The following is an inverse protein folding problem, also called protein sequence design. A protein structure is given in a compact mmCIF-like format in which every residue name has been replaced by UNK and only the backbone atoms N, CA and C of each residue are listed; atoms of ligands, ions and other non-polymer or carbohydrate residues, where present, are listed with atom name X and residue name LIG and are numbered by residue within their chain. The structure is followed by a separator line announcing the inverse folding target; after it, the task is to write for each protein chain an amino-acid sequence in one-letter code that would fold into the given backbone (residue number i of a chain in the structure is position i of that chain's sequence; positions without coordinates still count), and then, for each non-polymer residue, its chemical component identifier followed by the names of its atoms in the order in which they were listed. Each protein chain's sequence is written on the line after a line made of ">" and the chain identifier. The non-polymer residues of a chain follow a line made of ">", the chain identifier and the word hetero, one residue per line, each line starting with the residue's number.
data_IF_547856751554
#
_entry.id   IF_547856751554
#
_cell.length_a   1.000
_cell.length_b   1.000
_cell.length_c   1.000
_cell.angle_alpha   90.00
_cell.angle_beta   90.00
_cell.angle_gamma   90.00
#
_symmetry.space_group_name_H-M   'P 1'
#
loop_
_entity.id
_entity.type
_entity.pdbx_description
1 polymer ?
#
# COMPACT_ATOMS: atom_id res chain seq x y z
N UNK A 1 52.62 38.64 -8.85
CA UNK A 1 51.75 38.49 -7.81
C UNK A 1 49.99 38.96 -7.62
N UNK A 2 49.29 38.38 -8.03
CA UNK A 2 47.65 38.50 -8.50
C UNK A 2 47.27 37.13 -9.47
N UNK A 3 46.27 36.52 -8.76
CA UNK A 3 45.43 35.54 -9.80
C UNK A 3 46.04 34.45 -9.72
N UNK A 4 45.74 32.80 -9.79
CA UNK A 4 44.30 32.75 -9.53
C UNK A 4 43.99 31.31 -8.45
N UNK A 5 43.40 31.37 -7.43
CA UNK A 5 42.89 30.19 -6.57
C UNK A 5 41.59 30.16 -6.50
N UNK A 6 40.70 29.26 -7.59
CA UNK A 6 39.43 29.31 -8.20
C UNK A 6 39.68 27.86 -8.06
N UNK A 7 39.24 26.67 -7.33
CA UNK A 7 39.06 25.67 -7.28
C UNK A 7 37.56 25.93 -7.24
N UNK A 8 37.08 25.58 -8.66
CA UNK A 8 35.21 25.37 -8.98
C UNK A 8 35.04 24.64 -7.45
N UNK A 9 33.75 25.76 -7.11
CA UNK A 9 32.42 24.96 -6.02
C UNK A 9 32.02 23.92 -6.55
N UNK A 10 32.37 22.39 -6.74
CA UNK A 10 31.51 21.20 -7.16
C UNK A 10 30.28 21.65 -6.51
N UNK A 11 29.26 21.80 -7.04
CA UNK A 11 27.65 21.51 -6.71
C UNK A 11 27.81 20.38 -6.04
N UNK A 12 27.89 19.91 -4.46
CA UNK A 12 27.90 18.42 -4.03
C UNK A 12 26.41 17.83 -4.53
N UNK A 13 26.05 17.45 -5.16
CA UNK A 13 25.27 16.55 -6.15
C UNK A 13 23.78 16.18 -4.10
N UNK A 14 22.78 16.03 -4.68
CA UNK A 14 22.50 16.14 -3.21
C UNK A 14 22.28 14.63 -2.85
N UNK A 15 23.29 14.23 -1.37
CA UNK A 15 23.08 12.86 -1.40
C UNK A 15 21.88 11.90 -2.11
N UNK A 16 21.98 11.39 -3.05
CA UNK A 16 21.04 9.70 -2.73
C UNK A 16 20.57 9.56 -1.49
N UNK A 17 19.57 9.23 -1.28
CA UNK A 17 19.11 8.42 -0.17
C UNK A 17 19.58 7.25 0.12
N UNK A 18 19.95 6.59 0.74
CA UNK A 18 20.03 5.08 1.19
C UNK A 18 18.93 4.30 0.33
N UNK A 19 18.91 2.87 -0.53
CA UNK A 19 18.25 2.77 -1.72
C UNK A 19 16.92 2.58 -0.59
N UNK A 20 16.92 1.66 0.33
CA UNK A 20 16.04 1.67 0.98
C UNK A 20 14.74 2.42 1.73
N UNK A 21 14.80 4.04 1.92
CA UNK A 21 14.48 5.01 1.82
C UNK A 21 13.66 5.62 1.31
N UNK A 22 13.65 5.14 -0.38
CA UNK A 22 12.49 5.28 -1.39
C UNK A 22 11.58 4.97 -1.10
N UNK A 23 11.64 3.47 0.07
CA UNK A 23 10.43 2.31 -0.65
C UNK A 23 9.67 2.43 0.56
N UNK A 24 8.15 3.38 0.68
CA UNK A 24 7.38 3.05 1.89
C UNK A 24 6.84 1.85 2.15
N UNK A 25 7.58 0.96 2.41
CA UNK A 25 6.94 -0.50 2.52
C UNK A 25 7.52 -1.17 3.73
N UNK A 26 6.22 -1.78 4.69
CA UNK A 26 6.80 -2.58 5.96
C UNK A 26 7.51 -3.37 5.66
N UNK A 27 8.74 -3.60 6.48
CA UNK A 27 9.78 -4.69 6.60
C UNK A 27 9.71 -5.50 7.83
N UNK A 28 10.36 -6.03 7.60
CA UNK A 28 10.74 -7.13 8.98
C UNK A 28 12.56 -6.35 9.46
N UNK A 29 12.70 -6.62 10.97
CA UNK A 29 13.82 -6.32 10.91
C UNK A 29 15.05 -6.60 10.40
N UNK A 30 14.90 -7.98 9.72
CA UNK A 30 15.88 -7.86 8.59
C UNK A 30 15.42 -7.62 7.19
N UNK A 31 15.01 -6.73 7.34
CA UNK A 31 14.63 -5.85 5.99
C UNK A 31 13.42 -6.96 4.97
N UNK A 32 13.44 -7.60 4.86
CA UNK A 32 12.78 -8.20 4.34
C UNK A 32 11.10 -7.88 4.13
N UNK A 33 10.38 -7.82 3.17
CA UNK A 33 8.83 -7.50 2.99
C UNK A 33 8.03 -8.33 3.84
N UNK A 34 7.18 -7.37 4.81
CA UNK A 34 6.66 -8.27 5.73
C UNK A 34 5.18 -8.57 5.25
N UNK A 35 4.65 -9.43 4.87
CA UNK A 35 3.58 -9.82 4.73
C UNK A 35 2.62 -10.43 6.19
N UNK A 36 1.29 -9.74 6.33
CA UNK A 36 -0.14 -9.80 7.71
C UNK A 36 -0.13 -11.12 8.07
N UNK A 37 -0.02 -12.08 8.63
CA UNK A 37 -0.30 -13.10 9.52
C UNK A 37 -1.69 -13.28 8.53
N UNK A 38 -2.62 -12.06 8.87
CA UNK A 38 -4.01 -12.23 8.21
C UNK A 38 -4.10 -12.67 6.68
N UNK A 39 -3.25 -11.76 5.76
CA UNK A 39 -3.54 -12.11 4.51
C UNK A 39 -2.79 -13.32 4.08
N UNK A 40 -1.72 -13.63 4.58
CA UNK A 40 -0.75 -15.14 4.76
C UNK A 40 -2.39 -16.18 4.39
N UNK A 41 -3.22 -16.42 5.96
CA UNK A 41 -4.24 -17.12 6.21
C UNK A 41 -4.95 -17.41 5.09
N UNK A 42 -5.56 -15.75 4.56
CA UNK A 42 -6.58 -15.53 3.45
C UNK A 42 -6.41 -16.04 2.04
N UNK A 43 -4.94 -16.11 1.74
CA UNK A 43 -4.29 -16.36 0.57
C UNK A 43 -4.26 -18.02 0.61
N UNK A 44 -4.33 -18.75 1.75
CA UNK A 44 -4.16 -19.76 1.50
C UNK A 44 -5.83 -20.29 1.16
N UNK A 45 -6.55 -19.46 1.76
CA UNK A 45 -7.81 -20.20 1.89
C UNK A 45 -8.23 -19.93 0.28
N UNK A 46 -8.25 -18.59 -0.23
CA UNK A 46 -8.59 -18.48 -1.37
C UNK A 46 -7.71 -19.26 -2.54
N UNK A 47 -6.90 -19.89 -2.05
CA UNK A 47 -6.22 -20.37 -2.89
C UNK A 47 -6.32 -22.24 -2.81
N UNK A 48 -7.09 -22.39 -1.53
CA UNK A 48 -7.87 -23.95 -1.60
C UNK A 48 -9.19 -24.35 -2.42
N UNK A 49 -10.15 -22.49 -2.85
CA UNK A 49 -11.19 -23.24 -3.14
C UNK A 49 -11.10 -23.07 -4.66
N UNK A 50 -11.30 -24.26 -4.94
CA UNK A 50 -11.63 -24.89 -6.48
C UNK A 50 -12.91 -24.01 -7.32
N UNK A 51 -14.06 -23.52 -6.00
CA UNK A 51 -15.32 -22.74 -6.66
C UNK A 51 -15.00 -21.30 -7.42
N UNK A 52 -13.74 -20.59 -6.93
CA UNK A 52 -13.21 -19.47 -7.35
C UNK A 52 -13.07 -19.54 -9.09
N UNK A 53 -13.94 -18.85 -9.70
CA UNK A 53 -13.11 -18.72 -11.01
C UNK A 53 -12.06 -17.10 -11.12
N UNK A 54 -11.36 -17.05 -12.56
CA UNK A 54 -10.82 -15.60 -12.82
C UNK A 54 -11.76 -15.23 -13.92
N UNK A 55 -12.85 -15.11 -13.60
CA UNK A 55 -13.98 -13.99 -14.05
C UNK A 55 -13.67 -13.00 -14.25
N UNK A 56 -14.05 -11.88 -14.83
CA UNK A 56 -13.75 -10.34 -14.89
C UNK A 56 -15.02 -9.95 -13.82
N UNK A 57 -14.84 -9.55 -13.01
CA UNK A 57 -15.74 -9.09 -11.59
C UNK A 57 -16.01 -7.54 -12.38
N UNK A 58 -18.00 -7.37 -12.11
CA UNK A 58 -18.45 -6.19 -12.37
C UNK A 58 -17.31 -4.66 -12.52
N UNK A 59 -17.53 -3.86 -13.22
CA UNK A 59 -16.69 -2.70 -13.45
C UNK A 59 -16.58 -2.16 -11.60
N UNK A 60 -17.61 -2.11 -10.85
CA UNK A 60 -17.58 -1.72 -8.98
C UNK A 60 -16.41 -2.99 -8.39
N UNK A 61 -16.26 -4.07 -8.66
CA UNK A 61 -15.94 -4.89 -8.17
C UNK A 61 -16.63 -5.79 -7.33
N UNK A 62 -16.05 -6.78 -6.51
CA UNK A 62 -16.99 -7.22 -5.56
C UNK A 62 -18.10 -6.56 -4.57
N UNK A 63 -19.03 -6.68 -4.54
CA UNK A 63 -19.68 -5.76 -3.52
C UNK A 63 -19.91 -6.02 -2.09
N UNK A 64 -19.24 -7.34 -1.47
CA UNK A 64 -18.76 -8.00 -0.21
C UNK A 64 -17.64 -6.95 0.40
N UNK A 65 -16.83 -7.07 -0.70
CA UNK A 65 -15.42 -5.86 -0.50
C UNK A 65 -15.42 -4.94 -0.32
N UNK A 66 -16.48 -4.44 -1.47
CA UNK A 66 -16.73 -2.43 -1.24
C UNK A 66 -17.94 -2.43 0.04
N UNK A 67 -18.32 -3.57 0.80
CA UNK A 67 -19.55 -2.74 1.52
C UNK A 67 -18.49 -3.41 2.76
N UNK A 68 -17.51 -4.00 3.01
CA UNK A 68 -16.36 -4.47 3.82
C UNK A 68 -15.56 -2.75 4.09
N UNK A 69 -14.98 -2.98 3.54
CA UNK A 69 -14.00 -2.10 2.81
C UNK A 69 -14.58 0.14 3.18
N UNK A 70 -16.09 0.06 3.15
CA UNK A 70 -16.56 0.73 3.58
C UNK A 70 -16.67 1.52 5.11
N UNK A 71 -17.34 -0.10 5.88
CA UNK A 71 -17.23 -0.49 6.64
C UNK A 71 -16.20 0.26 7.96
N UNK A 72 -14.76 -0.46 7.13
CA UNK A 72 -13.43 -0.01 7.92
C UNK A 72 -13.21 1.16 7.38
N UNK A 73 -13.64 2.62 6.65
CA UNK A 73 -13.36 3.34 6.59
C UNK A 73 -14.07 4.04 7.13
N UNK A 74 -15.38 3.70 7.31
CA UNK A 74 -16.19 4.54 7.76
C UNK A 74 -16.57 4.36 9.49
N UNK A 75 -16.20 3.14 9.47
CA UNK A 75 -16.99 2.80 11.12
C UNK A 75 -18.12 2.06 10.99
N UNK A 76 -18.08 0.98 12.05
CA UNK A 76 -19.55 0.07 12.02
C UNK A 76 -21.17 1.12 12.27
N UNK A 77 -20.77 2.38 13.47
CA UNK A 77 -21.68 2.57 13.62
C UNK A 77 -21.84 4.39 13.05
N UNK A 78 -21.31 4.38 11.61
CA UNK A 78 -21.57 5.91 11.20
C UNK A 78 -22.57 5.93 10.31
N UNK A 79 -23.61 7.24 10.72
CA UNK A 79 -24.49 7.69 10.07
C UNK A 79 -25.16 6.96 8.41
N UNK A 80 -23.59 7.40 7.81
CA UNK A 80 -23.56 6.51 6.23
C UNK A 80 -24.73 5.00 5.96
N UNK A 81 -24.31 4.53 7.28
CA UNK A 81 -24.86 3.08 7.31
C UNK A 81 -26.33 3.13 7.75
N UNK A 82 -26.82 4.20 8.68
CA UNK A 82 -27.92 4.08 9.34
C UNK A 82 -29.48 5.06 8.82
N UNK A 83 -28.94 5.87 7.56
CA UNK A 83 -29.86 6.16 6.78
C UNK A 83 -30.17 6.21 5.36
N UNK A 84 -29.91 4.39 5.10
CA UNK A 84 -30.28 3.68 4.11
C UNK A 84 -29.35 4.48 2.28
N UNK A 85 -29.22 5.19 2.75
CA UNK A 85 -28.52 6.47 1.21
C UNK A 85 -27.12 5.74 0.06
N UNK A 86 -27.29 4.27 0.60
CA UNK A 86 -26.23 3.55 0.10
C UNK A 86 -26.57 2.27 -0.61
N UNK A 87 -27.70 1.99 -0.74
CA UNK A 87 -28.61 0.94 -1.84
C UNK A 87 -28.38 1.54 -3.03
#
# INVERSE_FOLDING_TARGET
>A
MVCDRLQPVGIIPPAEPPPDMERSAYRTDDSQPWVLPVVKKVEQKIASDHSLNHEYLPILGLPEFRSSASRIALGEDSPAFKDERGK
#
